data_IF_529475528797
#
_entry.id   IF_529475528797
#
_cell.length_a   1.000
_cell.length_b   1.000
_cell.length_c   1.000
_cell.angle_alpha   90.00
_cell.angle_beta   90.00
_cell.angle_gamma   90.00
#
_symmetry.space_group_name_H-M   'P 1'
#
loop_
_entity.id
_entity.type
_entity.pdbx_description
1 polymer ?
#
# COMPACT_ATOMS: atom_id res chain seq x y z
N UNK A 1 -12.65 4.04 -8.59
CA UNK A 1 -12.15 3.80 -7.66
C UNK A 1 -10.69 4.75 -7.44
N UNK A 2 -10.68 5.47 -5.85
CA UNK A 2 -10.01 6.56 -5.51
C UNK A 2 -8.80 6.37 -5.15
N UNK A 3 -7.67 6.26 -5.22
CA UNK A 3 -6.37 5.72 -5.19
C UNK A 3 -5.59 6.65 -3.92
N UNK A 4 -5.03 5.92 -3.05
CA UNK A 4 -4.70 6.54 -1.93
C UNK A 4 -2.61 7.28 -2.70
N UNK A 5 -2.28 5.97 -3.75
CA UNK A 5 -0.94 6.42 -4.50
C UNK A 5 -0.60 6.71 -5.82
N UNK A 6 -1.03 7.91 -6.59
CA UNK A 6 -0.58 8.11 -7.49
C UNK A 6 0.27 7.44 -8.67
N UNK A 7 0.15 6.16 -9.15
CA UNK A 7 0.67 5.74 -10.17
C UNK A 7 1.46 6.09 -11.61
N UNK A 8 1.15 7.56 -11.53
CA UNK A 8 1.73 8.93 -12.60
C UNK A 8 2.80 9.72 -11.65
N UNK A 9 2.97 9.56 -10.55
CA UNK A 9 4.00 10.22 -9.93
C UNK A 9 5.16 9.58 -9.52
N UNK A 10 6.42 9.89 -9.31
CA UNK A 10 7.35 8.87 -8.71
C UNK A 10 7.08 8.48 -7.68
N UNK A 11 8.03 7.40 -7.12
CA UNK A 11 8.39 7.23 -5.85
C UNK A 11 8.34 8.16 -4.92
N UNK A 12 9.31 8.97 -4.92
CA UNK A 12 9.90 10.23 -3.98
C UNK A 12 9.05 11.36 -4.06
N UNK A 13 8.03 11.82 -5.45
CA UNK A 13 7.07 12.55 -5.20
C UNK A 13 5.79 11.71 -3.85
N UNK A 14 5.50 10.23 -4.03
CA UNK A 14 4.31 9.67 -3.38
C UNK A 14 4.95 10.01 -2.29
N UNK A 15 6.23 9.89 -2.11
CA UNK A 15 6.89 9.73 -0.36
C UNK A 15 6.98 11.44 0.46
N UNK A 16 6.87 12.31 -0.70
CA UNK A 16 7.11 13.50 0.32
C UNK A 16 5.50 14.00 0.14
N UNK A 17 4.43 13.24 -0.72
CA UNK A 17 3.43 14.21 -0.67
C UNK A 17 2.44 13.43 0.75
N UNK A 18 2.20 12.34 0.80
CA UNK A 18 1.93 11.04 1.42
C UNK A 18 0.58 10.58 0.78
N UNK A 19 -0.14 9.62 1.57
CA UNK A 19 -1.49 9.05 0.81
C UNK A 19 -2.83 10.24 0.63
N UNK A 20 -3.22 10.42 -0.44
CA UNK A 20 -4.38 10.99 -0.86
C UNK A 20 -5.69 10.22 -0.20
N UNK A 21 -6.53 10.49 0.63
CA UNK A 21 -7.77 9.94 0.86
C UNK A 21 -8.51 10.60 0.64
N UNK A 22 -9.68 10.47 -0.26
CA UNK A 22 -11.00 10.87 -0.78
C UNK A 22 -12.14 11.20 0.53
N UNK A 23 -12.23 10.84 1.22
CA UNK A 23 -12.86 10.38 2.59
C UNK A 23 -11.88 11.02 4.06
N UNK A 24 -12.90 11.86 4.71
CA UNK A 24 -12.11 12.26 5.65
C UNK A 24 -11.57 10.77 6.84
N UNK A 25 -11.16 11.18 8.13
CA UNK A 25 -10.50 10.04 8.92
C UNK A 25 -11.30 9.46 9.39
N UNK A 26 -12.24 8.35 9.63
CA UNK A 26 -13.50 7.66 9.91
C UNK A 26 -12.68 7.85 11.50
N UNK A 27 -13.84 7.84 12.27
CA UNK A 27 -14.18 7.68 14.04
C UNK A 27 -13.34 6.22 14.03
N UNK A 28 -12.37 5.73 15.01
CA UNK A 28 -11.82 4.53 15.04
C UNK A 28 -12.66 4.13 16.58
N UNK A 29 -13.60 2.75 16.43
CA UNK A 29 -13.78 2.72 17.82
C UNK A 29 -12.73 1.88 18.97
N UNK A 30 -13.47 2.18 19.97
CA UNK A 30 -12.62 1.86 20.99
C UNK A 30 -12.42 0.05 20.96
N UNK A 31 -11.28 -0.50 21.04
CA UNK A 31 -11.48 -1.81 21.25
C UNK A 31 -10.49 -2.08 22.64
N UNK A 32 -10.35 -3.65 23.07
CA UNK A 32 -9.96 -3.99 23.99
C UNK A 32 -8.99 -4.36 23.78
N UNK A 33 -7.49 -3.90 24.62
CA UNK A 33 -5.88 -4.40 24.20
C UNK A 33 -6.30 -6.13 23.64
N UNK A 34 -5.23 -6.90 23.15
CA UNK A 34 -5.02 -8.12 22.59
C UNK A 34 -3.64 -8.16 22.05
N UNK A 35 -3.26 -9.43 22.50
CA UNK A 35 -1.98 -9.81 22.31
C UNK A 35 -1.53 -10.49 20.71
N UNK A 36 -0.54 -9.96 19.82
CA UNK A 36 -0.16 -10.20 18.74
C UNK A 36 1.49 -10.88 18.82
N UNK A 37 1.90 -11.48 18.73
CA UNK A 37 3.12 -12.36 18.67
C UNK A 37 3.97 -11.89 20.15
N UNK A 38 2.94 -11.50 21.50
CA UNK A 38 3.94 -11.52 22.39
C UNK A 38 3.35 -9.72 22.70
N UNK A 39 3.24 -8.93 21.69
CA UNK A 39 3.19 -7.78 21.68
C UNK A 39 1.90 -7.26 21.76
N UNK A 40 1.42 -5.59 23.14
CA UNK A 40 -0.09 -5.52 22.79
C UNK A 40 -0.44 -4.68 21.82
N UNK A 41 -1.51 -5.09 21.23
CA UNK A 41 -2.26 -4.14 19.79
C UNK A 41 -3.69 -3.97 20.18
N UNK A 42 -4.19 -2.92 20.07
CA UNK A 42 -5.87 -2.80 19.59
C UNK A 42 -6.38 -3.50 18.72
N UNK A 43 -5.65 -3.83 18.05
CA UNK A 43 -6.07 -4.26 16.84
C UNK A 43 -5.58 -5.13 16.01
N UNK A 44 -5.60 -6.82 15.42
CA UNK A 44 -4.85 -7.95 14.57
C UNK A 44 -4.75 -7.01 13.00
N UNK A 45 -5.67 -6.34 12.74
CA UNK A 45 -5.54 -5.46 11.55
C UNK A 45 -4.10 -4.98 10.92
N UNK A 46 -3.69 -4.94 9.43
CA UNK A 46 -2.14 -4.50 9.04
C UNK A 46 -2.32 -4.42 7.78
N UNK A 47 -1.84 -3.32 7.23
CA UNK A 47 -0.95 -2.79 5.94
C UNK A 47 0.59 -3.75 5.95
N UNK A 48 0.54 -4.70 4.91
CA UNK A 48 1.63 -5.06 4.26
C UNK A 48 2.61 -3.72 3.64
N UNK A 49 3.99 -4.13 4.12
CA UNK A 49 4.84 -3.32 3.48
C UNK A 49 5.00 -2.19 2.16
N UNK A 50 4.57 -2.52 0.90
CA UNK A 50 3.93 -2.36 -0.31
C UNK A 50 3.98 -1.37 -0.18
N UNK A 51 2.90 -0.82 0.13
CA UNK A 51 2.53 1.05 0.30
C UNK A 51 2.57 2.12 1.04
N UNK A 52 3.57 1.60 1.94
CA UNK A 52 3.97 2.28 3.17
C UNK A 52 5.52 2.48 3.23
N UNK A 53 6.24 3.14 2.75
CA UNK A 53 7.16 3.68 2.01
C UNK A 53 7.77 4.70 3.72
N UNK A 54 6.95 5.16 4.27
CA UNK A 54 7.77 6.13 5.04
C UNK A 54 6.59 6.92 6.29
N UNK A 55 7.01 7.20 7.11
CA UNK A 55 6.04 7.66 8.35
C UNK A 55 4.87 8.59 8.07
N UNK A 56 5.14 9.38 6.62
CA UNK A 56 3.50 10.00 6.31
C UNK A 56 3.13 9.11 5.66
N UNK A 57 3.56 8.19 5.25
CA UNK A 57 2.47 6.90 4.99
C UNK A 57 1.54 6.17 6.36
N UNK A 58 2.67 5.96 6.72
CA UNK A 58 2.27 5.02 8.24
C UNK A 58 1.18 5.56 9.27
N UNK A 59 1.68 6.71 9.61
CA UNK A 59 0.54 7.26 10.75
C UNK A 59 -0.74 7.99 10.00
N UNK A 60 -0.79 8.40 9.05
CA UNK A 60 -2.16 8.69 8.50
C UNK A 60 -3.22 7.00 8.30
N UNK A 61 -2.61 6.31 8.00
CA UNK A 61 -3.32 4.74 8.15
C UNK A 61 -3.51 4.23 9.39
N UNK A 62 -2.35 4.66 10.46
CA UNK A 62 -2.31 4.44 11.89
C UNK A 62 -3.82 4.83 12.39
N UNK A 63 -4.33 6.39 12.12
CA UNK A 63 -5.14 7.43 12.62
C UNK A 63 -6.25 6.40 12.31
N UNK A 64 -6.37 5.74 11.17
CA UNK A 64 -7.64 4.96 10.66
C UNK A 64 -7.50 3.64 11.44
N UNK A 65 -6.96 3.43 11.88
CA UNK A 65 -7.26 2.03 13.36
C UNK A 65 -6.70 1.37 13.01
N UNK A 66 -5.85 0.78 11.89
CA UNK A 66 -4.73 0.03 11.74
C UNK A 66 -3.36 0.28 12.43
N UNK A 67 -3.26 -1.31 12.92
CA UNK A 67 -2.02 -0.91 14.34
C UNK A 67 -0.96 -2.12 14.06
N UNK A 68 -1.07 -2.88 12.91
CA UNK A 68 -0.06 -3.46 12.51
C UNK A 68 0.72 -3.10 10.76
N UNK A 69 1.25 -2.38 10.88
CA UNK A 69 1.85 -1.35 10.13
C UNK A 69 3.41 -1.58 9.71
N UNK A 70 3.45 -2.46 8.30
CA UNK A 70 4.76 -2.79 8.05
C UNK A 70 5.21 -1.82 6.84
N UNK A 71 6.37 -1.39 7.62
CA UNK A 71 7.05 -0.47 6.86
C UNK A 71 7.88 -0.89 5.44
N UNK A 72 8.19 -0.14 4.68
CA UNK A 72 8.76 -0.58 3.46
C UNK A 72 10.04 -1.52 3.63
N UNK A 73 10.33 -2.15 2.84
CA UNK A 73 11.92 -3.07 2.92
C UNK A 73 12.70 -1.72 2.80
N UNK A 74 13.88 -1.90 3.25
CA UNK A 74 14.85 -0.82 3.52
C UNK A 74 15.84 -1.77 2.92
N UNK A 75 16.96 -0.80 2.32
CA UNK A 75 17.98 -1.37 1.92
C UNK A 75 19.14 -1.14 2.55
N UNK A 76 20.26 -1.81 3.63
CA UNK A 76 21.37 -1.06 3.65
C UNK A 76 22.34 -0.38 2.95
N UNK A 77 22.15 0.09 1.54
CA UNK A 77 22.25 1.25 1.22
C UNK A 77 21.60 2.01 0.02
N UNK A 78 21.88 3.02 0.11
CA UNK A 78 20.85 4.01 -0.83
C UNK A 78 20.94 3.88 -2.15
N UNK A 79 19.65 3.27 -2.95
CA UNK A 79 19.34 3.00 -4.34
C UNK A 79 18.26 3.90 -4.63
N UNK A 80 17.91 5.09 -5.59
CA UNK A 80 17.31 5.46 -6.54
C UNK A 80 15.84 4.45 -6.67
N UNK A 81 14.88 4.88 -6.90
CA UNK A 81 13.93 4.19 -7.30
C UNK A 81 13.65 3.41 -8.78
N UNK A 82 13.44 3.24 -9.43
CA UNK A 82 13.26 2.93 -11.15
C UNK A 82 12.22 4.10 -11.50
N UNK A 83 12.35 4.66 -12.53
CA UNK A 83 11.83 5.47 -13.50
C UNK A 83 10.22 5.17 -13.07
N UNK A 84 9.30 5.85 -13.80
CA UNK A 84 7.91 5.57 -14.13
C UNK A 84 7.75 4.55 -15.39
N UNK A 85 6.93 3.98 -15.76
CA UNK A 85 6.06 3.30 -14.35
C UNK A 85 6.43 2.19 -13.37
N UNK A 86 6.77 3.13 -12.27
CA UNK A 86 6.94 1.96 -11.27
C UNK A 86 5.37 1.27 -10.16
N UNK A 87 4.53 1.36 -10.57
CA UNK A 87 3.62 0.84 -10.34
C UNK A 87 2.17 0.34 -11.73
N UNK A 88 1.92 -0.89 -11.88
CA UNK A 88 1.13 -1.22 -13.33
C UNK A 88 -0.15 -2.03 -12.50
N UNK A 89 -1.13 -1.56 -13.11
CA UNK A 89 -2.50 -2.86 -12.93
C UNK A 89 -2.14 -3.67 -13.60
N UNK A 90 -2.57 -5.23 -13.65
CA UNK A 90 -2.78 -6.08 -13.90
C UNK A 90 -3.34 -6.97 -14.49
N UNK A 91 -3.57 -7.94 -15.18
CA UNK A 91 -4.22 -8.86 -15.59
C UNK A 91 -3.53 -10.32 -15.57
N UNK A 92 -4.28 -11.47 -14.87
CA UNK A 92 -3.87 -12.85 -14.89
C UNK A 92 -4.46 -13.46 -15.94
N UNK A 93 -3.93 -14.06 -17.33
CA UNK A 93 -4.52 -15.06 -17.75
C UNK A 93 -4.39 -16.22 -17.27
N UNK A 94 -5.75 -17.07 -18.00
CA UNK A 94 -5.60 -18.66 -17.82
C UNK A 94 -4.64 -19.00 -18.63
N UNK A 95 -3.83 -20.51 -18.12
CA UNK A 95 -4.19 -20.89 -17.03
C UNK A 95 -3.04 -20.06 -15.61
N UNK A 96 -3.56 -20.22 -14.73
CA UNK A 96 -2.95 -19.79 -13.58
C UNK A 96 -1.46 -19.30 -13.22
N UNK A 97 -0.24 -19.55 -14.69
CA UNK A 97 1.21 -19.50 -14.60
C UNK A 97 1.28 -18.57 -15.90
N UNK A 98 0.36 -17.95 -16.37
CA UNK A 98 0.57 -17.70 -17.51
C UNK A 98 0.87 -16.17 -17.77
N UNK A 99 0.88 -15.46 -19.01
CA UNK A 99 1.32 -14.32 -18.98
C UNK A 99 0.67 -13.31 -18.63
N UNK A 100 1.06 -12.25 -17.82
CA UNK A 100 0.62 -11.22 -17.41
C UNK A 100 0.43 -10.22 -17.77
N UNK A 101 -0.93 -9.49 -18.16
CA UNK A 101 -0.82 -8.10 -19.30
C UNK A 101 -0.91 -6.75 -17.58
N UNK A 102 0.03 -5.94 -18.55
CA UNK A 102 -0.38 -4.58 -17.85
C UNK A 102 -1.38 -4.17 -18.18
N UNK A 103 -2.45 -3.63 -17.42
CA UNK A 103 -3.71 -3.07 -17.71
C UNK A 103 -3.34 -1.77 -17.47
N UNK A 104 -4.27 -0.55 -18.41
CA UNK A 104 -4.10 0.88 -18.54
C UNK A 104 -5.41 1.28 -17.22
N UNK A 105 -6.22 0.41 -17.15
CA UNK A 105 -7.55 1.06 -15.97
C UNK A 105 -7.27 -0.20 -14.77
N UNK A 106 -7.17 0.23 -13.99
CA UNK A 106 -8.19 -1.42 -12.78
C UNK A 106 -9.03 -1.74 -13.12
N UNK A 107 -9.68 -2.87 -12.61
CA UNK A 107 -11.29 -3.36 -12.08
C UNK A 107 -11.68 -2.34 -11.57
N UNK A 108 -13.37 -2.41 -12.01
CA UNK A 108 -14.24 -1.76 -10.71
C UNK A 108 -14.73 -2.58 -9.71
N UNK A 109 -14.38 -3.92 -9.86
CA UNK A 109 -14.45 -4.77 -8.96
C UNK A 109 -13.04 -4.78 -8.03
N UNK A 110 -12.79 -3.91 -6.61
CA UNK A 110 -11.70 -3.55 -5.86
C UNK A 110 -11.40 -5.57 -5.57
N UNK A 111 -12.18 -6.60 -5.65
CA UNK A 111 -11.56 -7.87 -5.31
C UNK A 111 -11.46 -8.53 -6.75
N UNK A 112 -11.38 -8.00 -7.72
CA UNK A 112 -10.10 -8.63 -8.88
C UNK A 112 -9.10 -7.53 -9.56
N UNK A 113 -9.02 -6.51 -8.55
CA UNK A 113 -7.51 -5.81 -8.77
C UNK A 113 -6.26 -6.67 -8.14
N UNK A 114 -5.52 -6.87 -9.46
CA UNK A 114 -4.17 -7.44 -9.25
C UNK A 114 -2.93 -5.90 -9.60
N UNK A 115 -2.48 -6.01 -9.19
CA UNK A 115 -1.27 -4.72 -9.40
C UNK A 115 0.24 -5.26 -9.48
N UNK A 116 1.35 -4.72 -9.69
CA UNK A 116 2.84 -5.17 -9.92
C UNK A 116 3.24 -4.00 -9.42
N UNK A 117 4.85 -3.86 -8.53
CA UNK A 117 5.19 -2.73 -8.33
C UNK A 117 6.68 -3.24 -8.49
N UNK A 118 7.66 -2.24 -8.85
CA UNK A 118 8.56 -1.98 -8.74
C UNK A 118 9.52 -0.53 -8.91
N UNK A 119 9.85 -1.12 -7.53
CA UNK A 119 11.05 0.56 -6.51
C UNK A 119 12.14 0.25 -6.68
N UNK A 120 12.71 -0.58 -7.08
CA UNK A 120 14.30 -1.04 -7.10
C UNK A 120 14.62 -1.76 -6.32
#
# INVERSE_FOLDING_TARGET
>A
MHLTYDIRATWEENCLRGPQFADPCPEVPATPEQSFLGMPVRSRIGIAAGLLPNSRWLLPYAARGFDLLTYKTVRSVARPCYPLPNWVFVKDLDPPDGPVLAMEQPSDDPTQVSSSVCFG
#
